data_IF_026331135506
#
_entry.id   IF_026331135506
#
_cell.length_a   1.000
_cell.length_b   1.000
_cell.length_c   1.000
_cell.angle_alpha   90.00
_cell.angle_beta   90.00
_cell.angle_gamma   90.00
#
_symmetry.space_group_name_H-M   'P 1'
#
loop_
_entity.id
_entity.type
_entity.pdbx_description
1 polymer ?
#
# COMPACT_ATOMS: atom_id res chain seq x y z
N UNK A 1 31.66 -15.20 18.25
CA UNK A 1 31.38 -14.04 18.61
C UNK A 1 32.26 -13.12 17.79
N UNK A 2 33.20 -12.56 17.88
CA UNK A 2 34.00 -11.26 17.61
C UNK A 2 33.87 -11.20 16.20
N UNK A 3 34.50 -12.59 15.40
CA UNK A 3 34.80 -13.04 13.85
C UNK A 3 33.49 -12.83 13.35
N UNK A 4 32.51 -13.32 13.75
CA UNK A 4 31.17 -13.55 12.66
C UNK A 4 30.67 -11.80 12.44
N UNK A 5 30.90 -11.48 13.71
CA UNK A 5 30.93 -9.57 13.98
C UNK A 5 31.49 -8.70 12.60
N UNK A 6 32.48 -9.20 12.48
CA UNK A 6 33.58 -8.61 11.42
C UNK A 6 33.27 -8.96 10.11
N UNK A 7 32.81 -10.25 9.98
CA UNK A 7 32.50 -10.69 8.91
C UNK A 7 30.82 -10.22 8.53
N UNK A 8 29.75 -10.08 9.55
CA UNK A 8 29.05 -9.45 9.17
C UNK A 8 29.16 -7.96 8.69
N UNK A 9 29.98 -7.37 9.26
CA UNK A 9 30.49 -5.69 9.07
C UNK A 9 31.08 -5.32 7.86
N UNK A 10 32.01 -6.66 7.50
CA UNK A 10 32.72 -6.64 5.75
C UNK A 10 31.72 -6.57 4.83
N UNK A 11 30.67 -7.87 5.11
CA UNK A 11 29.58 -7.96 4.54
C UNK A 11 28.51 -6.76 4.06
N UNK A 12 28.27 -6.32 5.29
CA UNK A 12 27.46 -4.50 5.42
C UNK A 12 28.04 -3.64 4.98
N UNK A 13 29.55 -3.35 4.73
CA UNK A 13 30.71 -2.29 4.03
C UNK A 13 30.39 -3.12 2.34
N UNK A 14 30.74 -4.17 2.02
CA UNK A 14 30.32 -4.54 0.62
C UNK A 14 29.15 -4.71 0.04
N UNK A 15 27.88 -4.55 0.75
CA UNK A 15 26.41 -4.21 0.46
C UNK A 15 25.74 -2.70 0.51
N UNK A 16 27.00 -1.97 1.33
CA UNK A 16 26.95 -0.29 1.33
C UNK A 16 27.60 0.29 -0.09
N UNK A 17 28.51 -0.77 -0.33
CA UNK A 17 29.12 0.04 -1.30
C UNK A 17 28.47 -0.69 -3.03
N UNK A 18 27.96 -1.77 -3.06
CA UNK A 18 27.21 -1.79 -3.53
C UNK A 18 25.79 -1.33 -3.92
N UNK A 19 25.49 -0.72 -2.82
CA UNK A 19 24.33 0.13 -3.02
C UNK A 19 24.33 1.00 -3.43
N UNK A 20 25.44 2.12 -3.37
CA UNK A 20 25.99 3.57 -3.94
C UNK A 20 26.53 3.38 -5.13
N UNK A 21 26.50 2.06 -5.57
CA UNK A 21 26.88 1.49 -7.01
C UNK A 21 25.33 1.74 -7.89
N UNK A 22 25.17 3.15 -8.74
CA UNK A 22 23.74 3.38 -9.53
C UNK A 22 23.20 2.29 -10.24
N UNK A 23 23.60 0.84 -10.35
CA UNK A 23 22.72 -0.46 -10.75
C UNK A 23 23.11 -1.16 -9.95
N UNK A 24 22.56 -1.32 -8.85
CA UNK A 24 22.38 -2.39 -8.17
C UNK A 24 22.26 -3.83 -8.86
N UNK A 25 23.35 -4.87 -8.82
CA UNK A 25 23.54 -6.12 -9.04
C UNK A 25 22.22 -6.72 -8.12
N UNK A 26 20.94 -6.79 -8.58
CA UNK A 26 20.04 -7.41 -7.46
C UNK A 26 20.24 -8.76 -7.16
N UNK A 27 20.85 -9.62 -7.91
CA UNK A 27 20.74 -11.14 -7.58
C UNK A 27 22.15 -11.27 -6.67
N UNK A 28 23.36 -10.45 -6.61
CA UNK A 28 24.16 -10.48 -6.12
C UNK A 28 23.96 -10.11 -4.44
N UNK A 29 23.19 -8.91 -4.11
CA UNK A 29 22.73 -8.52 -3.37
C UNK A 29 21.91 -9.76 -2.69
N UNK A 30 21.17 -10.18 -3.09
CA UNK A 30 20.22 -11.45 -2.96
C UNK A 30 20.78 -12.53 -1.95
N UNK A 31 22.06 -12.60 -2.56
CA UNK A 31 22.98 -13.66 -2.23
C UNK A 31 23.40 -13.09 -0.69
N UNK A 32 24.09 -12.00 -0.80
CA UNK A 32 25.12 -11.39 0.19
C UNK A 32 23.62 -11.21 1.32
N UNK A 33 22.34 -10.95 1.19
CA UNK A 33 21.22 -10.95 2.10
C UNK A 33 20.79 -11.68 2.78
N UNK A 34 21.09 -13.47 2.38
CA UNK A 34 20.72 -14.65 2.64
C UNK A 34 21.95 -15.31 3.42
N UNK A 35 23.34 -15.22 2.84
CA UNK A 35 24.01 -15.13 3.66
C UNK A 35 24.44 -14.00 5.40
N UNK A 36 24.20 -12.98 5.04
CA UNK A 36 23.41 -11.86 5.68
C UNK A 36 22.55 -12.12 6.91
N UNK A 37 21.64 -13.34 6.12
CA UNK A 37 20.61 -13.56 7.43
C UNK A 37 20.55 -14.90 7.90
N UNK A 38 21.70 -15.92 7.50
CA UNK A 38 21.97 -16.65 7.95
C UNK A 38 23.24 -16.57 9.69
N UNK A 39 23.96 -15.57 9.13
CA UNK A 39 24.79 -14.97 10.43
C UNK A 39 24.19 -13.84 11.04
N UNK A 40 22.73 -13.04 10.70
CA UNK A 40 21.84 -12.79 11.63
C UNK A 40 21.41 -13.41 12.45
N UNK A 41 20.97 -14.79 12.15
CA UNK A 41 19.95 -15.90 12.86
C UNK A 41 20.86 -16.46 13.54
N UNK A 42 22.06 -16.97 13.55
CA UNK A 42 23.13 -17.69 14.07
C UNK A 42 23.60 -16.39 15.74
N UNK A 43 23.45 -15.01 15.80
CA UNK A 43 23.53 -14.06 16.33
C UNK A 43 22.04 -14.02 17.85
N UNK A 44 20.86 -14.86 17.20
CA UNK A 44 19.79 -14.79 18.64
C UNK A 44 19.53 -13.79 18.68
N UNK A 45 18.81 -12.63 17.39
CA UNK A 45 17.65 -11.55 17.73
C UNK A 45 16.52 -11.83 18.18
N UNK A 46 15.98 -12.70 18.94
CA UNK A 46 15.01 -12.83 19.69
C UNK A 46 14.82 -11.74 20.76
N UNK A 47 14.30 -10.89 20.26
CA UNK A 47 14.31 -10.06 21.96
C UNK A 47 14.34 -10.49 22.99
N UNK A 48 15.31 -11.56 23.56
CA UNK A 48 15.49 -11.30 24.98
C UNK A 48 15.40 -10.37 26.00
N UNK A 49 14.39 -9.94 26.65
CA UNK A 49 14.93 -8.91 27.59
C UNK A 49 16.15 -9.10 28.18
N UNK A 50 17.11 -9.87 28.33
CA UNK A 50 17.71 -10.04 29.50
C UNK A 50 19.30 -10.12 28.93
N UNK A 51 19.92 -9.57 27.98
CA UNK A 51 21.29 -9.62 27.39
C UNK A 51 21.13 -8.06 26.89
N UNK A 52 22.33 -7.33 27.25
CA UNK A 52 22.51 -5.97 26.67
C UNK A 52 23.23 -6.55 25.24
N UNK A 53 22.33 -6.71 24.15
CA UNK A 53 23.36 -6.99 23.05
C UNK A 53 23.68 -5.50 22.36
N UNK A 54 24.75 -5.47 21.93
CA UNK A 54 25.74 -4.43 21.68
C UNK A 54 24.61 -3.46 20.65
N UNK A 55 24.35 -2.14 21.53
CA UNK A 55 23.54 -1.36 20.88
C UNK A 55 24.10 -1.47 18.94
N UNK A 56 25.73 -1.34 18.71
CA UNK A 56 25.78 -1.23 17.44
C UNK A 56 25.35 -2.26 16.65
N UNK A 57 24.92 -3.81 17.09
CA UNK A 57 24.89 -4.92 16.23
C UNK A 57 23.17 -4.90 16.16
N UNK A 58 22.55 -4.11 17.04
CA UNK A 58 20.62 -3.77 16.59
C UNK A 58 20.80 -2.65 15.55
N UNK A 59 21.88 -1.77 15.59
CA UNK A 59 21.46 -0.25 14.32
C UNK A 59 22.07 -1.51 13.13
N UNK A 60 23.30 -1.94 12.78
CA UNK A 60 23.59 -2.90 11.67
C UNK A 60 22.54 -3.64 11.75
N UNK A 61 21.82 -4.69 12.18
CA UNK A 61 20.71 -5.52 11.70
C UNK A 61 19.32 -4.41 11.45
N UNK A 62 18.98 -3.01 11.80
CA UNK A 62 18.56 -2.60 11.82
C UNK A 62 18.49 -1.91 9.89
N UNK A 63 19.78 -1.68 9.90
CA UNK A 63 20.44 -0.91 8.35
C UNK A 63 20.72 -1.65 7.38
N UNK A 64 20.74 -3.21 7.95
CA UNK A 64 20.82 -3.99 6.61
C UNK A 64 19.47 -4.89 6.33
N UNK A 65 18.19 -4.93 7.59
CA UNK A 65 17.05 -5.11 7.09
C UNK A 65 16.23 -3.57 6.51
N UNK A 66 16.26 -2.29 6.74
CA UNK A 66 16.28 -1.16 5.74
C UNK A 66 16.83 -1.45 4.58
N UNK A 67 18.39 -1.47 4.10
CA UNK A 67 18.91 -2.36 2.93
C UNK A 67 17.91 -3.17 2.02
N UNK A 68 17.54 -4.15 2.91
CA UNK A 68 17.14 -5.34 2.22
C UNK A 68 15.47 -5.07 1.74
N UNK A 69 15.04 -4.55 2.59
CA UNK A 69 12.97 -3.40 2.39
C UNK A 69 13.45 -2.82 1.13
N UNK A 70 14.38 -2.11 1.02
CA UNK A 70 14.28 -1.20 -0.20
C UNK A 70 14.85 -2.10 -1.51
N UNK A 71 16.10 -3.46 -1.53
CA UNK A 71 16.18 -4.16 -2.34
C UNK A 71 14.65 -4.92 -2.85
N UNK A 72 13.75 -4.84 -2.01
CA UNK A 72 12.72 -6.09 -2.02
C UNK A 72 11.72 -5.08 -2.98
N UNK A 73 11.81 -3.88 -3.24
CA UNK A 73 10.99 -2.86 -4.05
C UNK A 73 11.69 -3.11 -5.22
N UNK A 74 12.98 -2.83 -5.47
CA UNK A 74 13.54 -2.65 -6.64
C UNK A 74 13.35 -4.24 -7.49
N UNK A 75 13.57 -4.98 -6.29
CA UNK A 75 12.82 -6.31 -6.84
C UNK A 75 11.26 -6.73 -7.73
N UNK A 76 10.52 -5.71 -7.01
CA UNK A 76 9.13 -6.02 -7.09
C UNK A 76 8.63 -6.80 -6.36
N UNK A 77 9.11 -7.60 -5.02
CA UNK A 77 8.74 -9.08 -4.19
C UNK A 77 7.63 -8.74 -2.96
N UNK A 78 6.92 -8.33 -3.61
CA UNK A 78 5.50 -7.79 -2.57
C UNK A 78 5.74 -8.42 -1.03
N UNK A 79 5.73 -10.41 -1.31
CA UNK A 79 5.45 -10.68 -0.22
C UNK A 79 7.02 -10.71 0.59
N UNK A 80 8.30 -10.39 -0.08
CA UNK A 80 8.89 -10.36 0.77
C UNK A 80 9.57 -8.64 1.40
N UNK A 81 8.89 -8.01 0.59
CA UNK A 81 8.70 -7.01 1.21
C UNK A 81 7.73 -6.63 2.69
N UNK A 82 6.72 -7.18 2.60
CA UNK A 82 6.22 -7.00 4.07
C UNK A 82 6.19 -8.18 5.33
N UNK A 83 7.05 -9.14 4.68
CA UNK A 83 8.27 -9.47 5.78
C UNK A 83 9.01 -8.96 6.15
N UNK A 84 10.01 -8.29 5.66
CA UNK A 84 11.17 -6.98 5.66
C UNK A 84 10.56 -5.91 6.85
N UNK A 85 9.07 -5.81 6.40
CA UNK A 85 8.66 -4.42 7.18
C UNK A 85 7.65 -5.26 8.32
N UNK A 86 7.50 -6.43 8.66
CA UNK A 86 6.86 -6.80 9.93
C UNK A 86 8.05 -6.53 10.80
N UNK A 87 9.53 -7.43 10.37
CA UNK A 87 10.59 -7.22 11.18
C UNK A 87 11.14 -6.22 11.80
N UNK A 88 10.90 -5.28 10.52
CA UNK A 88 12.02 -3.59 11.16
C UNK A 88 10.57 -3.32 12.07
N UNK A 89 9.43 -3.29 11.84
CA UNK A 89 7.95 -2.65 13.18
C UNK A 89 8.91 -3.00 14.19
N UNK A 90 9.31 -4.34 14.46
CA UNK A 90 9.51 -4.83 15.89
C UNK A 90 10.67 -4.12 16.06
N UNK A 91 11.76 -3.58 15.38
CA UNK A 91 12.79 -2.93 15.44
C UNK A 91 12.25 -1.47 16.20
N UNK A 92 11.81 -0.80 15.32
CA UNK A 92 11.36 0.44 16.03
C UNK A 92 10.41 0.81 17.08
N UNK A 93 9.16 -0.47 17.45
CA UNK A 93 8.73 0.02 18.39
C UNK A 93 9.85 -0.31 19.73
N UNK A 94 10.19 -1.45 19.56
CA UNK A 94 10.66 -2.33 20.93
C UNK A 94 11.83 -1.46 21.44
N UNK A 95 12.31 -0.71 20.44
CA UNK A 95 13.73 -0.32 20.92
C UNK A 95 14.22 1.43 20.72
N UNK A 96 12.58 1.85 20.60
CA UNK A 96 12.17 3.12 20.79
C UNK A 96 13.18 4.35 21.38
N UNK A 97 13.29 3.58 23.12
CA UNK A 97 13.75 4.57 24.16
C UNK A 97 15.21 4.29 23.97
N UNK A 98 16.13 3.76 23.24
CA UNK A 98 17.62 3.28 22.86
C UNK A 98 18.02 3.39 21.78
N UNK A 99 17.37 3.76 21.07
CA UNK A 99 17.74 3.90 19.45
C UNK A 99 17.72 5.60 19.18
N UNK A 100 18.61 6.05 18.19
CA UNK A 100 18.46 7.49 17.46
C UNK A 100 17.13 6.79 16.38
N UNK A 101 16.48 7.82 16.41
CA UNK A 101 15.67 7.81 14.70
C UNK A 101 16.44 8.22 13.62
N UNK A 102 16.59 6.98 13.03
CA UNK A 102 16.99 7.19 11.27
C UNK A 102 16.33 8.00 10.48
N UNK A 103 17.09 8.86 9.84
CA UNK A 103 16.15 9.70 8.89
C UNK A 103 15.49 8.65 7.80
N UNK A 104 16.21 7.42 7.22
CA UNK A 104 15.22 6.89 6.73
C UNK A 104 14.31 5.31 7.15
N UNK A 105 14.09 5.85 8.53
CA UNK A 105 12.78 5.18 9.36
C UNK A 105 11.58 6.04 8.36
N UNK A 106 11.34 7.52 8.34
CA UNK A 106 10.07 7.80 8.03
C UNK A 106 9.85 8.09 6.39
N UNK A 107 11.23 7.34 5.96
CA UNK A 107 10.64 6.72 4.29
C UNK A 107 10.42 5.40 4.00
N UNK A 108 10.36 4.96 5.07
CA UNK A 108 10.56 3.21 4.92
C UNK A 108 8.77 3.12 5.02
N UNK A 109 8.73 3.92 6.62
CA UNK A 109 7.70 3.85 6.95
C UNK A 109 5.91 4.56 5.95
N UNK A 110 6.37 5.39 5.39
CA UNK A 110 5.95 5.88 4.20
C UNK A 110 5.63 4.84 3.31
N UNK A 111 7.14 4.30 2.51
CA UNK A 111 6.71 3.33 1.86
C UNK A 111 5.71 2.06 2.37
N UNK A 112 5.59 1.98 3.44
CA UNK A 112 4.48 0.87 4.21
C UNK A 112 3.45 1.29 3.96
N UNK A 113 3.56 2.71 4.18
CA UNK A 113 1.85 3.57 4.66
C UNK A 113 1.49 3.58 2.67
N UNK A 114 2.53 3.55 1.91
CA UNK A 114 1.72 3.41 0.33
C UNK A 114 1.35 2.41 0.17
N UNK A 115 2.56 1.18 0.66
CA UNK A 115 1.83 -0.16 -0.05
C UNK A 115 0.79 -0.80 0.85
N UNK A 116 0.26 -0.15 1.75
CA UNK A 116 -1.05 -0.46 2.42
C UNK A 116 -2.59 0.35 1.87
N UNK A 117 -1.93 1.09 1.15
CA UNK A 117 -2.96 2.19 0.14
C UNK A 117 -3.30 0.82 -1.61
N UNK A 118 -1.88 0.70 -1.95
CA UNK A 118 -1.62 -0.13 -3.23
C UNK A 118 -2.74 -1.54 -2.69
N UNK A 119 -2.73 -1.78 -1.71
CA UNK A 119 -3.44 -3.27 -1.61
C UNK A 119 -4.75 -2.92 -0.73
N UNK A 120 -5.18 -1.66 -0.92
CA UNK A 120 -6.50 -1.85 -0.27
C UNK A 120 -7.05 -1.90 0.89
N UNK A 121 -5.82 -1.86 1.70
CA UNK A 121 -6.37 -2.19 3.55
C UNK A 121 -6.09 -0.90 3.85
N UNK A 122 -7.28 -0.37 4.02
CA UNK A 122 -7.06 1.08 4.73
C UNK A 122 -7.56 1.09 6.02
N UNK A 123 -8.18 -0.06 6.77
CA UNK A 123 -8.15 -0.19 8.06
C UNK A 123 -6.74 -0.22 8.79
N UNK A 124 -6.00 -1.04 7.63
CA UNK A 124 -4.06 -1.54 8.84
C UNK A 124 -4.07 0.00 8.44
N UNK A 125 -4.13 0.83 7.71
CA UNK A 125 -3.61 2.27 6.94
C UNK A 125 -4.06 2.83 8.07
N UNK A 126 -4.68 3.36 9.21
CA UNK A 126 -5.79 4.13 10.34
C UNK A 126 -4.55 3.56 11.45
N UNK A 127 -4.63 1.93 11.44
CA UNK A 127 -3.83 1.94 12.90
C UNK A 127 -2.81 1.92 12.74
N UNK A 128 -2.01 2.02 11.88
CA UNK A 128 -0.52 1.99 11.83
C UNK A 128 -0.42 3.62 11.56
N UNK A 129 -0.86 4.57 11.28
CA UNK A 129 -1.46 6.22 11.51
C UNK A 129 -1.33 6.50 12.79
N UNK A 130 -2.37 5.66 13.72
CA UNK A 130 -2.63 5.66 15.16
C UNK A 130 -1.16 5.66 15.99
N UNK A 131 -0.43 4.54 15.42
CA UNK A 131 0.71 4.74 16.17
C UNK A 131 1.80 5.60 15.85
N UNK A 132 1.76 6.25 15.04
CA UNK A 132 2.79 7.59 14.62
C UNK A 132 2.24 8.63 15.64
N UNK A 133 3.53 9.18 15.76
CA UNK A 133 2.91 10.40 16.57
C UNK A 133 2.58 12.01 15.69
N UNK A 134 1.52 12.35 15.88
CA UNK A 134 1.18 13.65 15.04
C UNK A 134 1.92 14.43 14.97
N UNK A 135 2.81 14.74 15.26
CA UNK A 135 4.40 15.55 15.13
C UNK A 135 5.21 15.33 13.86
N UNK A 136 5.48 14.08 13.72
CA UNK A 136 6.56 13.38 13.19
C UNK A 136 5.54 13.47 11.74
N UNK A 137 3.68 13.63 11.69
CA UNK A 137 3.01 13.18 10.16
C UNK A 137 3.15 14.71 9.63
N UNK A 138 3.20 15.77 10.89
CA UNK A 138 3.50 17.20 10.35
C UNK A 138 4.36 17.43 9.69
N UNK A 139 5.53 17.30 10.49
CA UNK A 139 6.83 17.80 10.48
C UNK A 139 7.44 17.13 8.66
N UNK A 140 7.39 15.71 8.80
CA UNK A 140 8.13 14.95 7.71
C UNK A 140 7.37 15.14 5.94
N UNK A 141 7.35 15.84 5.15
CA UNK A 141 6.98 15.34 3.58
C UNK A 141 6.79 14.05 3.10
N UNK A 142 7.83 12.86 3.69
CA UNK A 142 7.43 11.92 3.40
C UNK A 142 6.36 10.93 3.62
N UNK A 143 5.73 11.22 4.83
CA UNK A 143 4.24 10.99 5.66
C UNK A 143 3.28 11.87 5.52
N UNK A 144 3.49 12.97 4.97
CA UNK A 144 2.44 13.62 4.52
C UNK A 144 1.80 13.63 3.31
N UNK A 145 2.48 13.13 2.21
CA UNK A 145 2.67 13.04 1.29
C UNK A 145 1.31 11.35 0.86
N UNK A 146 2.01 10.38 1.29
CA UNK A 146 0.63 9.02 1.46
C UNK A 146 -0.55 9.42 2.21
N UNK A 147 -0.46 10.56 3.17
CA UNK A 147 -1.70 10.84 4.13
C UNK A 147 -2.50 11.75 3.13
N UNK A 148 -2.02 12.78 2.20
CA UNK A 148 -2.93 13.55 1.61
C UNK A 148 -3.52 13.06 0.56
N UNK A 149 -2.35 11.62 0.25
CA UNK A 149 -3.24 10.61 -1.16
C UNK A 149 -4.10 10.07 -0.80
N UNK A 150 -4.53 9.49 0.45
CA UNK A 150 -5.51 8.67 1.02
C UNK A 150 -6.73 9.93 1.42
N UNK A 151 -6.37 10.69 1.96
CA UNK A 151 -7.42 11.84 1.85
C UNK A 151 -8.43 12.06 0.60
N UNK A 152 -7.27 12.12 -0.51
CA UNK A 152 -7.97 12.48 -1.84
C UNK A 152 -8.56 11.12 -2.32
N UNK A 153 -7.93 10.20 -1.75
CA UNK A 153 -8.85 8.98 -2.77
C UNK A 153 -10.13 8.71 -1.74
N UNK A 154 -10.40 9.10 -0.47
CA UNK A 154 -11.48 9.26 0.47
C UNK A 154 -12.66 10.17 -0.29
N UNK A 155 -12.27 11.45 -0.49
CA UNK A 155 -12.72 12.67 -1.29
C UNK A 155 -13.79 12.25 -2.39
N UNK A 156 -12.84 11.19 -3.30
CA UNK A 156 -12.68 11.24 -4.60
C UNK A 156 -12.52 12.46 -5.74
N UNK A 157 -11.65 12.47 -5.00
CA UNK A 157 -10.29 13.62 -5.66
C UNK A 157 -9.64 13.28 -6.87
N UNK A 158 -9.90 12.32 -8.00
CA UNK A 158 -8.69 11.72 -8.31
C UNK A 158 -7.82 12.76 -8.92
N UNK A 159 -8.29 13.96 -9.47
CA UNK A 159 -7.32 15.18 -10.22
C UNK A 159 -6.43 15.69 -9.21
N UNK A 160 -6.46 15.44 -8.07
CA UNK A 160 -5.81 15.42 -6.94
C UNK A 160 -4.64 14.80 -6.64
N UNK A 161 -5.00 13.42 -7.01
CA UNK A 161 -4.37 12.24 -7.04
C UNK A 161 -3.26 12.30 -7.69
N UNK A 162 -3.74 12.62 -9.43
CA UNK A 162 -2.73 12.85 -10.42
C UNK A 162 -1.57 13.75 -10.37
N UNK A 163 -1.76 15.17 -9.87
CA UNK A 163 -1.01 16.18 -9.67
C UNK A 163 -0.43 15.85 -8.25
N UNK A 164 -0.52 15.24 -7.36
CA UNK A 164 0.56 14.48 -5.98
C UNK A 164 0.85 13.36 -6.91
N UNK A 165 1.12 12.84 -8.03
CA UNK A 165 1.98 11.95 -8.84
C UNK A 165 3.13 12.92 -9.37
N UNK A 166 2.96 13.92 -9.50
CA UNK A 166 4.02 14.87 -9.87
C UNK A 166 5.02 15.39 -9.05
N UNK A 167 4.40 15.41 -7.46
CA UNK A 167 5.33 15.60 -6.29
C UNK A 167 5.90 15.07 -5.21
N UNK A 168 6.35 14.14 -6.27
CA UNK A 168 6.66 12.68 -5.31
C UNK A 168 8.50 12.90 -4.99
N UNK A 169 8.38 12.95 -3.59
CA UNK A 169 9.89 13.06 -3.04
C UNK A 169 10.94 12.02 -3.51
N UNK A 170 10.70 10.64 -3.76
CA UNK A 170 11.21 9.55 -3.58
C UNK A 170 11.20 8.86 -4.65
N UNK A 171 12.06 8.38 -5.87
CA UNK A 171 12.11 6.92 -7.17
C UNK A 171 11.26 6.05 -6.64
N UNK A 172 11.50 5.29 -5.17
CA UNK A 172 10.83 4.52 -4.83
C UNK A 172 9.23 4.38 -4.61
N UNK A 173 8.73 5.77 -4.14
CA UNK A 173 7.59 5.52 -4.46
C UNK A 173 6.58 5.01 -5.63
N UNK A 174 7.83 5.70 -7.11
CA UNK A 174 6.64 5.69 -8.01
C UNK A 174 6.35 4.07 -8.06
N UNK A 175 6.71 3.03 -7.90
CA UNK A 175 6.34 1.94 -8.25
C UNK A 175 4.97 1.75 -7.45
N UNK A 176 5.04 1.72 -6.24
CA UNK A 176 3.76 1.76 -5.36
C UNK A 176 2.59 2.47 -5.80
N UNK A 177 2.68 3.49 -6.32
CA UNK A 177 1.49 4.70 -7.09
C UNK A 177 1.22 4.13 -7.69
N UNK A 178 2.14 3.38 -9.05
CA UNK A 178 1.73 2.94 -10.57
C UNK A 178 0.61 2.17 -10.12
N UNK A 179 1.28 1.14 -9.29
CA UNK A 179 0.00 -0.01 -9.05
C UNK A 179 -1.18 1.00 -8.48
N UNK A 180 -0.83 1.49 -7.55
CA UNK A 180 -2.74 2.66 -6.71
C UNK A 180 -3.01 3.10 -7.72
N UNK A 181 -2.85 3.32 -8.73
CA UNK A 181 -3.86 4.26 -10.26
C UNK A 181 -4.18 3.10 -10.72
N UNK A 182 -3.29 1.92 -11.32
CA UNK A 182 -3.89 1.07 -11.98
C UNK A 182 -5.57 0.61 -11.05
N UNK A 183 -5.25 0.54 -9.52
CA UNK A 183 -6.48 0.10 -8.94
C UNK A 183 -7.24 1.17 -8.90
N UNK A 184 -7.07 2.17 -9.37
CA UNK A 184 -8.02 3.85 -9.12
C UNK A 184 -8.65 3.72 -10.33
N UNK A 185 -8.00 3.59 -11.45
CA UNK A 185 -8.89 2.96 -12.35
C UNK A 185 -9.67 2.19 -12.60
N UNK A 186 -9.32 1.25 -11.98
CA UNK A 186 -10.37 0.38 -12.26
C UNK A 186 -11.61 0.69 -11.25
N UNK A 187 -11.87 1.09 -10.22
CA UNK A 187 -12.74 1.89 -8.83
C UNK A 187 -13.44 2.54 -9.88
N UNK A 188 -12.50 3.57 -10.72
CA UNK A 188 -13.31 4.61 -11.17
C UNK A 188 -14.34 4.24 -12.78
N UNK A 189 -13.46 2.89 -13.45
CA UNK A 189 -14.62 2.67 -14.50
C UNK A 189 -15.82 1.99 -13.63
N UNK A 190 -15.19 1.02 -12.10
CA UNK A 190 -16.72 0.86 -11.84
C UNK A 190 -17.53 2.08 -11.35
N UNK A 191 -17.38 2.72 -11.34
CA UNK A 191 -18.10 4.30 -10.97
C UNK A 191 -18.81 4.44 -12.29
N UNK A 192 -17.91 4.83 -13.16
CA UNK A 192 -18.78 5.18 -14.67
C UNK A 192 -19.96 4.18 -14.77
N UNK A 193 -19.50 3.43 -14.97
CA UNK A 193 -20.30 2.06 -15.46
C UNK A 193 -22.12 2.19 -14.46
N UNK A 194 -21.89 2.43 -12.90
CA UNK A 194 -23.00 2.94 -12.02
C UNK A 194 -23.88 4.30 -12.58
N UNK A 195 -23.13 5.72 -12.89
CA UNK A 195 -22.91 6.66 -13.04
C UNK A 195 -24.03 7.32 -14.42
N UNK A 196 -23.09 6.77 -15.35
CA UNK A 196 -23.72 7.44 -16.86
C UNK A 196 -24.19 6.12 -17.58
N UNK A 197 -25.21 6.12 -18.19
CA UNK A 197 -26.07 5.18 -19.01
C UNK A 197 -24.90 5.21 -20.70
N UNK A 198 -24.59 6.30 -20.76
CA UNK A 198 -23.83 6.74 -21.88
C UNK A 198 -22.75 7.90 -21.62
N UNK A 199 -21.33 7.46 -22.03
CA UNK A 199 -20.35 8.24 -22.27
C UNK A 199 -19.71 8.29 -23.57
N UNK A 200 -19.21 9.48 -24.14
CA UNK A 200 -18.65 9.50 -25.25
C UNK A 200 -16.94 8.93 -24.93
N UNK A 201 -16.46 8.77 -26.35
CA UNK A 201 -15.10 8.00 -26.05
C UNK A 201 -13.67 9.37 -25.43
N UNK A 202 -14.01 10.70 -25.52
CA UNK A 202 -13.12 11.69 -25.37
C UNK A 202 -13.43 12.14 -24.11
N UNK A 203 -14.44 12.11 -23.70
CA UNK A 203 -14.94 12.03 -22.22
C UNK A 203 -14.50 11.12 -21.33
N UNK A 204 -14.56 9.97 -21.38
CA UNK A 204 -14.06 8.77 -21.25
C UNK A 204 -12.88 8.27 -20.91
N UNK A 205 -12.14 9.13 -22.03
CA UNK A 205 -10.65 9.37 -22.10
C UNK A 205 -10.01 10.17 -21.09
N UNK A 206 -10.77 11.65 -20.80
CA UNK A 206 -10.15 12.43 -20.06
C UNK A 206 -10.43 11.67 -18.47
N UNK A 207 -11.37 11.38 -18.23
CA UNK A 207 -11.77 10.84 -16.96
C UNK A 207 -10.89 9.91 -16.51
N UNK A 208 -10.49 8.89 -17.23
CA UNK A 208 -9.37 7.93 -17.00
C UNK A 208 -8.22 8.30 -17.37
N UNK A 209 -7.78 9.47 -17.38
CA UNK A 209 -6.50 10.27 -17.59
C UNK A 209 -5.89 9.33 -18.77
N UNK A 210 -5.90 8.43 -20.02
CA UNK A 210 -5.53 8.14 -21.12
C UNK A 210 -5.10 9.15 -21.97
N UNK A 211 -3.52 8.88 -22.28
CA UNK A 211 -2.72 9.93 -23.27
C UNK A 211 -2.65 8.95 -24.32
N UNK A 212 -3.48 7.83 -24.43
CA UNK A 212 -3.30 7.27 -25.97
C UNK A 212 -4.81 6.18 -26.14
N UNK A 213 -5.28 6.72 -27.26
CA UNK A 213 -6.45 6.09 -27.54
C UNK A 213 -6.67 4.63 -27.32
N UNK A 214 -5.48 4.00 -28.27
CA UNK A 214 -5.30 2.20 -27.95
C UNK A 214 -5.45 1.74 -26.34
N UNK A 215 -4.85 2.26 -25.20
CA UNK A 215 -4.82 1.56 -23.87
C UNK A 215 -6.62 1.96 -23.78
N UNK A 216 -7.03 2.80 -24.17
CA UNK A 216 -8.44 2.94 -23.81
C UNK A 216 -9.81 1.58 -24.48
N UNK A 217 -9.02 1.24 -25.95
CA UNK A 217 -10.18 0.26 -26.39
C UNK A 217 -9.46 -1.09 -25.88
N UNK A 218 -8.50 -1.20 -24.92
CA UNK A 218 -8.07 -2.84 -24.61
C UNK A 218 -9.07 -2.82 -23.20
N UNK A 219 -8.64 -1.62 -22.51
CA UNK A 219 -9.93 -1.44 -20.81
C UNK A 219 -10.79 -1.29 -21.56
N UNK A 220 -11.65 -0.72 -22.45
CA UNK A 220 -13.12 -1.35 -22.73
C UNK A 220 -13.32 -2.40 -23.40
N UNK A 221 -12.54 -3.06 -23.65
CA UNK A 221 -12.49 -4.99 -24.25
C UNK A 221 -12.91 -5.45 -23.24
N UNK A 222 -11.52 -5.17 -22.00
CA UNK A 222 -11.42 -6.15 -20.91
C UNK A 222 -12.95 -6.02 -19.59
N UNK A 223 -13.17 -4.44 -19.82
CA UNK A 223 -14.94 -4.29 -19.38
C UNK A 223 -16.06 -4.51 -19.70
N UNK A 224 -15.74 -5.49 -20.83
CA UNK A 224 -16.83 -5.87 -22.02
C UNK A 224 -18.04 -4.59 -22.43
N UNK A 225 -17.57 -3.17 -22.60
CA UNK A 225 -18.05 -1.80 -22.80
C UNK A 225 -18.51 -2.16 -24.60
N UNK A 226 -19.63 -1.72 -24.56
CA UNK A 226 -19.89 -2.01 -26.22
C UNK A 226 -20.25 -0.44 -27.15
N UNK A 227 -19.12 -0.24 -27.67
CA UNK A 227 -18.96 0.86 -28.65
C UNK A 227 -20.05 0.52 -29.85
N UNK A 228 -21.06 1.75 -29.90
CA UNK A 228 -21.88 2.29 -30.78
C UNK A 228 -21.43 3.11 -31.96
N UNK A 229 -21.32 2.73 -33.63
CA UNK A 229 -21.31 3.17 -34.42
C UNK A 229 -20.86 4.91 -34.10
N UNK A 230 -21.46 5.35 -33.07
CA UNK A 230 -20.90 7.14 -32.94
C UNK A 230 -19.98 7.30 -31.73
N UNK A 231 -19.58 6.35 -31.40
CA UNK A 231 -18.23 6.39 -30.47
C UNK A 231 -18.98 6.79 -29.09
N UNK A 232 -19.81 6.56 -28.55
CA UNK A 232 -20.69 6.39 -27.17
C UNK A 232 -20.45 4.89 -26.54
N UNK A 233 -19.66 4.81 -25.65
CA UNK A 233 -20.02 3.64 -25.03
C UNK A 233 -21.85 3.42 -23.96
N UNK A 234 -22.15 2.20 -24.24
CA UNK A 234 -23.35 2.14 -23.47
C UNK A 234 -22.56 1.19 -21.95
N UNK A 235 -23.50 2.32 -21.18
CA UNK A 235 -23.35 0.89 -19.89
C UNK A 235 -24.72 0.94 -19.78
N UNK A 236 -24.96 -0.55 -19.55
CA UNK A 236 -26.01 -1.10 -19.21
C UNK A 236 -26.34 -0.86 -17.43
N UNK A 237 -26.54 0.09 -17.58
CA UNK A 237 -27.03 1.04 -15.74
C UNK A 237 -28.19 0.09 -15.58
N UNK A 238 -27.89 -1.18 -15.13
CA UNK A 238 -29.26 -1.53 -13.76
C UNK A 238 -30.73 -1.10 -13.91
N UNK A 239 -31.39 -1.49 -15.56
CA UNK A 239 -32.68 -1.34 -15.93
C UNK A 239 -33.07 -2.88 -15.36
N UNK A 240 -32.17 -3.60 -15.08
CA UNK A 240 -32.90 -4.95 -14.57
C UNK A 240 -32.92 -4.93 -12.93
N UNK A 241 -32.63 -4.23 -12.33
CA UNK A 241 -32.62 -3.94 -10.72
C UNK A 241 -34.09 -3.39 -9.82
N UNK A 242 -34.45 -2.78 -10.43
CA UNK A 242 -35.69 -1.68 -10.24
C UNK A 242 -37.08 -2.42 -9.84
N UNK A 243 -36.68 -3.51 -11.28
CA UNK A 243 -38.75 -3.98 -11.19
C UNK A 243 -38.37 -5.51 -10.10
N UNK A 244 -37.70 -6.50 -10.47
CA UNK A 244 -37.52 -7.22 -9.26
C UNK A 244 -37.70 -7.71 -7.81
N UNK A 245 -37.42 -6.65 -7.49
CA UNK A 245 -37.21 -6.42 -5.70
C UNK A 245 -38.53 -5.96 -5.98
N UNK A 246 -39.83 -6.81 -5.32
CA UNK A 246 -41.30 -6.81 -5.20
C UNK A 246 -40.48 -6.13 -3.43
N UNK A 247 -41.19 -5.39 -3.21
CA UNK A 247 -40.80 -4.75 -1.51
C UNK A 247 -41.19 -6.04 -1.01
N UNK A 248 -40.26 -6.16 0.07
CA UNK A 248 -40.39 -7.42 1.22
C UNK A 248 -41.31 -7.30 1.94
N UNK A 249 -42.53 -7.70 1.21
CA UNK A 249 -43.71 -7.89 1.93
C UNK A 249 -43.78 -9.02 3.01
N UNK A 250 -43.58 -10.06 2.71
CA UNK A 250 -43.45 -11.23 4.07
C UNK A 250 -42.53 -10.55 4.60
N UNK A 251 -41.24 -10.14 4.88
CA UNK A 251 -41.03 -9.07 6.24
C UNK A 251 -41.26 -8.55 6.69
N UNK A 252 -41.72 -7.55 5.98
CA UNK A 252 -42.86 -6.54 6.68
C UNK A 252 -44.08 -7.46 7.63
N UNK A 253 -44.76 -8.35 6.65
CA UNK A 253 -45.81 -8.49 7.80
C UNK A 253 -44.82 -9.43 8.68
N UNK A 254 -44.03 -10.34 8.52
CA UNK A 254 -43.42 -11.15 9.90
C UNK A 254 -42.88 -9.98 10.86
N UNK A 255 -42.43 -8.94 10.84
CA UNK A 255 -42.34 -8.03 11.47
C UNK A 255 -43.36 -7.49 12.40
N UNK A 256 -44.51 -7.06 11.79
CA UNK A 256 -46.10 -7.06 12.67
C UNK A 256 -46.02 -7.78 13.37
N UNK A 257 -46.40 -9.16 12.81
CA UNK A 257 -46.87 -9.64 13.66
C UNK A 257 -45.75 -10.38 14.79
N UNK A 258 -44.54 -10.29 14.65
CA UNK A 258 -43.75 -9.96 15.80
C UNK A 258 -43.94 -8.95 16.99
N UNK A 259 -44.03 -7.57 16.51
CA UNK A 259 -44.57 -6.54 17.12
C UNK A 259 -45.79 -7.10 17.97
N UNK A 260 -47.09 -7.57 17.03
CA UNK A 260 -48.04 -7.71 17.84
C UNK A 260 -48.40 -8.86 18.77
N UNK A 261 -47.40 -9.76 18.74
CA UNK A 261 -46.58 -10.82 19.68
C UNK A 261 -46.27 -10.43 20.86
N UNK A 262 -45.23 -9.45 20.40
CA UNK A 262 -44.85 -8.68 21.98
C UNK A 262 -45.72 -8.04 22.52
N UNK A 263 -46.45 -7.78 22.19
CA UNK A 263 -47.76 -6.18 22.96
C UNK A 263 -48.54 -7.19 23.77
N UNK A 264 -48.99 -8.14 22.53
CA UNK A 264 -49.95 -8.83 23.26
C UNK A 264 -49.90 -9.85 24.43
N UNK A 265 -48.36 -10.55 24.79
CA UNK A 265 -47.57 -11.43 25.50
C UNK A 265 -47.59 -10.16 26.95
N UNK A 266 -48.28 -10.66 27.50
CA UNK A 266 -48.36 -10.38 29.05
C UNK A 266 -47.42 -10.53 29.37
N UNK A 267 -46.59 -9.46 30.26
CA UNK A 267 -45.29 -9.78 31.00
C UNK A 267 -46.20 -9.77 32.49
#
# INVERSE_FOLDING_TARGET
>A
MAAALRETVGLYETLKAEWNKKNPNLNKCGDILSKLKISLLELNFLPTSGSKLTKQQLILARDVLEIGALWSILKKDIPSFERYMAQLKCYYFDYKDELPESAYMHQLLGLNLLFLLSQNRVSEFHTELERLSARDIQTNVYIRHPVSLEQYLMEGSYNKVFLAKGNIPAESYTFFIDILLDTIRDEIAGCIEKAYEQIQFNEAARVLFFSSSKKMTDYAKKRGWTQNASGYYLFSSQQQRTEEVTIPSTELAQQVIEYARQLEMIV
#
